data_IF_767562534360
#
_entry.id   IF_767562534360
#
_cell.length_a   1.000
_cell.length_b   1.000
_cell.length_c   1.000
_cell.angle_alpha   90.00
_cell.angle_beta   90.00
_cell.angle_gamma   90.00
#
_symmetry.space_group_name_H-M   'P 1'
#
loop_
_entity.id
_entity.type
_entity.pdbx_description
1 polymer ?
#
# COMPACT_ATOMS: atom_id res chain seq x y z
N UNK A 1 4.78 -9.99 7.62
CA UNK A 1 3.50 -10.17 6.56
C UNK A 1 4.38 -9.71 4.50
N UNK A 2 4.55 -10.78 4.21
CA UNK A 2 4.73 -10.41 2.65
C UNK A 2 3.27 -10.13 1.77
N UNK A 3 2.91 -9.26 1.06
CA UNK A 3 1.68 -8.97 0.81
C UNK A 3 2.34 -8.80 -1.21
N UNK A 4 1.93 -9.94 -1.79
CA UNK A 4 1.44 -9.57 -3.80
C UNK A 4 0.93 -10.03 -4.04
N UNK A 5 1.07 -9.68 -5.82
CA UNK A 5 -0.35 -10.60 -6.57
C UNK A 5 -0.46 -12.68 -6.43
N UNK A 6 -0.91 -13.00 -6.30
CA UNK A 6 -1.20 -14.18 -6.68
C UNK A 6 0.03 -14.98 -7.39
N UNK A 7 0.06 -14.57 -8.74
CA UNK A 7 1.48 -14.98 -9.34
C UNK A 7 2.53 -14.52 -8.68
N UNK A 8 2.97 -13.23 -8.01
CA UNK A 8 3.97 -13.36 -7.47
C UNK A 8 4.12 -14.08 -6.03
N UNK A 9 3.24 -14.46 -5.37
CA UNK A 9 2.97 -15.28 -4.46
C UNK A 9 3.72 -16.94 -4.52
N UNK A 10 2.97 -17.56 -5.70
CA UNK A 10 3.36 -18.42 -6.39
C UNK A 10 4.62 -19.17 -6.49
N UNK A 11 4.88 -18.04 -7.77
CA UNK A 11 5.89 -18.64 -8.28
C UNK A 11 7.28 -18.01 -7.74
N UNK A 12 7.78 -17.10 -7.10
CA UNK A 12 9.02 -16.34 -6.39
C UNK A 12 8.47 -16.48 -5.37
N UNK A 13 7.47 -15.65 -4.30
CA UNK A 13 7.62 -15.93 -3.39
C UNK A 13 7.59 -17.01 -2.07
N UNK A 14 6.53 -18.20 -2.52
CA UNK A 14 6.90 -19.92 -1.89
C UNK A 14 7.99 -20.35 -2.18
N UNK A 15 8.82 -20.40 -3.77
CA UNK A 15 9.66 -21.14 -4.09
C UNK A 15 10.97 -20.50 -3.30
N UNK A 16 11.40 -19.31 -3.48
CA UNK A 16 12.58 -18.35 -2.88
C UNK A 16 12.39 -18.81 -1.30
N UNK A 17 11.17 -18.63 -0.52
CA UNK A 17 11.31 -18.70 0.94
C UNK A 17 11.67 -20.56 0.90
N UNK A 18 11.17 -21.40 0.45
CA UNK A 18 11.67 -23.04 0.46
C UNK A 18 12.96 -22.76 0.10
N UNK A 19 13.40 -22.47 -0.63
CA UNK A 19 14.45 -22.96 -1.23
C UNK A 19 15.85 -22.27 -0.36
N UNK A 20 15.59 -21.45 0.34
CA UNK A 20 16.17 -20.79 1.35
C UNK A 20 15.65 -21.16 2.93
N UNK A 21 15.19 -21.95 2.87
CA UNK A 21 14.75 -22.89 3.81
C UNK A 21 14.02 -22.27 4.92
N UNK A 22 13.21 -21.53 4.10
CA UNK A 22 12.77 -20.03 5.53
C UNK A 22 11.21 -20.72 5.68
N UNK A 23 10.96 -20.32 7.40
CA UNK A 23 9.81 -21.06 7.66
C UNK A 23 8.69 -20.26 7.32
N UNK A 24 7.71 -20.07 6.29
CA UNK A 24 6.38 -19.58 6.54
C UNK A 24 5.38 -19.95 6.42
N UNK A 25 4.14 -18.91 6.62
CA UNK A 25 2.46 -19.63 6.74
C UNK A 25 1.83 -18.80 5.69
N UNK A 26 1.19 -19.85 4.88
CA UNK A 26 0.17 -19.01 3.61
C UNK A 26 -1.18 -19.18 4.29
N UNK A 27 -1.56 -17.53 4.11
CA UNK A 27 -2.66 -17.32 4.42
C UNK A 27 -3.70 -17.90 2.91
N UNK A 28 -4.63 -19.09 3.15
CA UNK A 28 -5.55 -18.99 1.96
C UNK A 28 -6.96 -18.89 2.20
N UNK A 29 -7.44 -19.16 3.33
CA UNK A 29 -8.88 -18.91 3.58
C UNK A 29 -9.20 -18.03 5.44
N UNK A 30 -9.86 -17.64 5.55
CA UNK A 30 -10.54 -16.86 7.07
C UNK A 30 -9.73 -18.06 8.28
N UNK A 31 -10.06 -18.85 7.94
CA UNK A 31 -9.72 -20.06 9.17
C UNK A 31 -8.31 -19.93 9.30
N UNK A 32 -7.36 -19.94 8.42
CA UNK A 32 -5.84 -20.01 8.77
C UNK A 32 -5.45 -18.23 8.98
N UNK A 33 -6.41 -17.35 9.40
CA UNK A 33 -5.91 -16.16 10.10
C UNK A 33 -5.61 -16.37 11.78
N UNK A 34 -6.09 -17.82 12.46
CA UNK A 34 -6.06 -17.87 13.58
C UNK A 34 -4.69 -18.91 13.82
N UNK A 35 -4.17 -19.08 12.54
CA UNK A 35 -2.99 -20.00 13.11
C UNK A 35 -2.25 -19.13 12.78
N UNK A 36 -1.81 -17.91 12.53
CA UNK A 36 -0.86 -17.04 12.78
C UNK A 36 0.26 -16.90 13.76
N UNK A 37 1.18 -17.34 13.89
CA UNK A 37 1.87 -17.16 14.97
C UNK A 37 2.92 -16.18 14.86
N UNK A 38 3.45 -16.16 16.16
CA UNK A 38 4.41 -14.58 16.49
C UNK A 38 5.55 -15.06 15.95
N UNK A 39 6.25 -14.10 15.34
CA UNK A 39 7.62 -14.21 14.64
C UNK A 39 7.20 -14.77 13.23
N UNK A 40 6.38 -15.76 13.08
CA UNK A 40 6.44 -16.23 11.68
C UNK A 40 6.13 -15.39 10.70
N UNK A 41 6.88 -15.52 8.76
CA UNK A 41 6.43 -14.95 7.96
C UNK A 41 5.42 -15.51 7.19
N UNK A 42 4.78 -14.57 7.16
CA UNK A 42 3.10 -14.88 6.94
C UNK A 42 2.79 -14.19 5.04
N UNK A 43 2.41 -15.09 4.46
CA UNK A 43 2.55 -14.51 2.66
C UNK A 43 0.70 -14.36 2.15
N UNK A 44 0.81 -13.66 1.91
CA UNK A 44 -1.38 -13.25 1.51
C UNK A 44 -1.16 -12.41 0.29
N UNK A 45 -2.05 -13.05 -0.59
CA UNK A 45 -2.43 -12.21 -1.86
C UNK A 45 -3.31 -10.85 -1.46
N UNK A 46 -3.11 -10.10 -2.19
CA UNK A 46 -3.64 -8.37 -2.13
C UNK A 46 -5.63 -8.62 -2.08
N UNK A 47 -5.52 -9.75 -2.99
CA UNK A 47 -6.59 -9.96 -3.65
C UNK A 47 -8.02 -10.94 -1.68
N UNK A 48 -6.77 -11.88 -1.18
CA UNK A 48 -7.95 -12.45 -0.13
C UNK A 48 -6.98 -11.06 1.30
N UNK A 49 -6.65 -10.32 1.13
CA UNK A 49 -6.29 -9.38 1.90
C UNK A 49 -7.48 -8.14 1.99
N UNK A 50 -8.25 -8.22 0.73
CA UNK A 50 -9.15 -7.28 0.52
C UNK A 50 -10.84 -7.91 1.06
N UNK A 51 -10.58 -9.11 0.98
CA UNK A 51 -11.56 -10.46 1.49
C UNK A 51 -11.82 -10.09 2.93
N UNK A 52 -10.63 -10.56 3.30
CA UNK A 52 -10.37 -10.63 5.07
C UNK A 52 -9.95 -9.38 5.55
N UNK A 53 -10.12 -8.30 5.38
CA UNK A 53 -9.67 -6.92 5.79
C UNK A 53 -10.31 -6.81 7.15
N UNK A 54 -11.48 -7.05 7.74
CA UNK A 54 -11.99 -6.83 8.89
C UNK A 54 -11.15 -8.19 10.14
N UNK A 55 -10.59 -9.13 9.57
CA UNK A 55 -10.00 -10.24 10.25
C UNK A 55 -8.35 -9.73 10.22
N UNK A 56 -7.74 -9.61 9.28
CA UNK A 56 -6.40 -9.18 9.21
C UNK A 56 -6.05 -7.78 9.87
N UNK A 57 -7.17 -6.80 9.49
CA UNK A 57 -7.12 -5.50 10.53
C UNK A 57 -7.39 -5.88 11.87
N UNK A 58 -7.60 -6.47 12.79
CA UNK A 58 -8.20 -7.15 14.08
C UNK A 58 -6.62 -7.54 14.32
N UNK A 59 -6.09 -8.91 13.39
CA UNK A 59 -4.73 -9.48 13.51
C UNK A 59 -3.31 -8.06 13.97
N UNK A 60 -3.88 -7.57 12.91
CA UNK A 60 -2.46 -6.70 12.62
C UNK A 60 -2.40 -5.22 13.59
N UNK A 61 -3.59 -5.29 14.01
CA UNK A 61 -3.86 -3.91 14.88
C UNK A 61 -3.26 -4.16 16.04
N UNK A 62 -3.64 -5.18 16.46
CA UNK A 62 -2.72 -6.12 18.17
C UNK A 62 -1.34 -5.88 18.01
N UNK A 63 -1.01 -5.95 16.76
CA UNK A 63 0.56 -5.91 16.55
C UNK A 63 1.92 -5.12 15.76
N UNK A 64 1.05 -3.93 15.60
CA UNK A 64 0.96 -3.36 14.68
C UNK A 64 2.83 -2.27 14.67
N UNK A 65 3.25 -2.80 16.12
CA UNK A 65 4.25 -1.98 16.29
C UNK A 65 5.70 -3.14 15.77
N UNK A 66 5.20 -4.64 15.76
CA UNK A 66 6.08 -5.59 15.80
C UNK A 66 5.78 -6.07 14.08
N UNK A 67 5.18 -5.72 13.73
CA UNK A 67 4.46 -6.16 12.49
C UNK A 67 5.44 -5.08 11.61
N UNK A 68 6.62 -6.10 10.20
CA UNK A 68 6.98 -5.45 9.23
C UNK A 68 5.92 -6.06 7.91
N UNK A 69 5.68 -5.46 6.96
CA UNK A 69 5.14 -5.27 5.92
C UNK A 69 6.22 -5.16 4.71
N UNK A 70 6.30 -6.07 4.02
CA UNK A 70 6.71 -6.45 2.70
C UNK A 70 5.55 -6.13 1.84
N UNK A 71 5.49 -5.56 0.52
CA UNK A 71 4.07 -5.03 -0.20
C UNK A 71 4.97 -5.16 -1.78
N UNK A 72 4.76 -6.03 -2.22
CA UNK A 72 5.36 -6.46 -3.39
C UNK A 72 4.12 -5.99 -4.83
N UNK A 73 5.19 -5.71 -6.08
CA UNK A 73 3.92 -4.95 -6.65
C UNK A 73 2.98 -3.98 -6.24
N UNK A 74 3.56 -2.88 -5.40
CA UNK A 74 2.59 -2.26 -4.61
C UNK A 74 1.81 -1.03 -5.46
N UNK A 75 2.24 -1.11 -6.87
CA UNK A 75 1.24 -0.13 -7.91
C UNK A 75 -0.09 -1.04 -8.02
N UNK A 76 -0.25 -2.15 -7.77
CA UNK A 76 -1.40 -2.35 -7.64
C UNK A 76 -2.24 -1.28 -6.53
N UNK A 77 -2.06 -0.88 -5.79
CA UNK A 77 -2.77 0.50 -5.38
C UNK A 77 -2.85 1.60 -5.38
N UNK A 78 -2.18 1.70 -6.74
CA UNK A 78 -2.36 3.30 -7.70
C UNK A 78 -3.66 3.88 -7.24
N UNK A 79 -4.77 2.87 -7.45
CA UNK A 79 -6.12 3.93 -7.49
C UNK A 79 -6.56 3.82 -5.85
N UNK A 80 -6.41 5.33 -5.45
CA UNK A 80 -6.90 5.30 -4.36
C UNK A 80 -8.10 5.27 -3.87
N UNK A 81 -9.25 5.73 -4.61
CA UNK A 81 -10.87 4.60 -4.98
C UNK A 81 -11.13 3.79 -4.42
N UNK A 82 -10.04 1.93 -4.95
CA UNK A 82 -10.18 0.75 -5.46
C UNK A 82 -10.51 0.13 -3.74
N UNK A 83 -10.94 -0.90 -3.86
CA UNK A 83 -11.32 -1.81 -2.35
C UNK A 83 -10.05 -2.12 -2.00
N UNK A 84 -8.74 -2.41 -3.21
CA UNK A 84 -7.80 -3.09 -2.40
C UNK A 84 -6.67 -2.07 -1.72
N UNK A 85 -7.01 -0.60 -2.21
CA UNK A 85 -6.15 0.26 -1.87
C UNK A 85 -6.49 0.75 -0.58
N UNK A 86 -8.10 0.98 0.01
CA UNK A 86 -8.19 0.92 0.99
C UNK A 86 -8.42 -0.29 1.89
N UNK A 87 -8.25 -1.76 1.37
CA UNK A 87 -8.39 -2.72 2.51
C UNK A 87 -6.37 -2.33 2.89
N UNK A 88 -5.56 -2.22 1.94
CA UNK A 88 -3.79 -2.55 2.55
C UNK A 88 -3.87 -1.19 3.28
N UNK A 89 -4.53 0.21 3.08
CA UNK A 89 -4.00 1.49 3.74
C UNK A 89 -5.38 0.99 5.59
N UNK A 90 -6.16 0.43 5.27
CA UNK A 90 -6.74 0.15 6.80
C UNK A 90 -6.07 -0.53 7.44
N UNK A 91 -5.37 -2.05 6.89
CA UNK A 91 -4.56 -3.03 7.55
C UNK A 91 -3.08 -2.50 8.06
N UNK A 92 -2.33 -1.68 6.89
CA UNK A 92 -1.07 -1.98 7.64
C UNK A 92 -0.57 -0.47 8.04
N UNK A 93 -1.46 0.96 7.56
CA UNK A 93 -1.17 2.41 7.50
C UNK A 93 -0.14 2.64 8.78
N UNK A 94 -0.49 1.45 9.69
CA UNK A 94 -0.36 2.26 11.12
C UNK A 94 0.77 1.12 11.51
N UNK A 95 1.17 0.29 10.82
CA UNK A 95 2.72 -1.03 11.08
C UNK A 95 3.76 0.40 11.06
N UNK A 96 4.56 0.01 11.68
CA UNK A 96 6.09 0.68 11.90
C UNK A 96 7.33 0.76 10.68
N UNK A 97 7.44 -1.20 10.59
CA UNK A 97 8.59 -1.31 9.16
C UNK A 97 7.42 -1.76 8.11
N UNK A 98 7.78 -0.76 7.25
CA UNK A 98 7.18 -0.91 5.96
C UNK A 98 8.26 -1.40 4.69
N UNK A 99 8.59 -2.06 3.81
CA UNK A 99 8.71 -2.27 2.10
C UNK A 99 7.88 -2.27 1.69
N UNK A 100 7.93 -0.91 0.74
CA UNK A 100 6.98 -1.36 -0.34
C UNK A 100 7.68 -1.63 -2.22
N UNK A 101 8.06 -2.82 -2.68
CA UNK A 101 8.80 -3.10 -3.86
C UNK A 101 7.89 -2.58 -5.20
N UNK A 102 8.02 -2.17 -6.17
CA UNK A 102 7.20 -2.07 -7.52
C UNK A 102 8.36 -1.52 -8.82
N UNK A 103 8.52 -2.35 -9.96
CA UNK A 103 9.23 -1.47 -10.88
C UNK A 103 8.35 -0.71 -11.81
N UNK A 104 7.06 -0.08 -11.27
CA UNK A 104 6.49 1.18 -11.71
C UNK A 104 5.79 1.87 -10.64
N UNK A 105 5.99 2.81 -10.30
CA UNK A 105 5.88 3.96 -9.35
C UNK A 105 4.55 3.97 -9.47
N UNK A 106 4.44 4.70 -10.87
CA UNK A 106 3.46 5.47 -11.42
C UNK A 106 3.60 5.07 -13.16
N UNK A 107 2.36 4.95 -13.70
CA UNK A 107 2.46 3.91 -15.22
C UNK A 107 1.49 5.94 -15.58
N UNK A 108 0.57 6.71 -15.62
CA UNK A 108 -0.12 7.31 -16.06
C UNK A 108 -0.09 8.78 -15.55
N UNK A 109 0.22 8.68 -14.13
CA UNK A 109 0.32 10.20 -13.19
C UNK A 109 1.11 10.04 -11.87
N UNK A 110 1.77 11.44 -11.30
CA UNK A 110 2.10 11.31 -9.78
C UNK A 110 1.09 10.59 -8.91
N UNK A 111 0.02 10.88 -9.46
CA UNK A 111 -1.36 10.64 -8.01
C UNK A 111 -1.64 9.55 -7.72
N UNK A 112 -1.04 8.89 -8.66
CA UNK A 112 -0.67 6.95 -8.50
C UNK A 112 0.09 6.94 -7.26
N UNK A 113 0.71 7.54 -7.03
CA UNK A 113 2.01 7.23 -6.03
C UNK A 113 1.63 7.81 -4.86
N UNK A 114 0.61 8.43 -4.41
CA UNK A 114 -0.32 8.97 -3.43
C UNK A 114 -0.84 7.67 -2.23
N UNK A 115 -1.45 6.89 -2.97
CA UNK A 115 -1.77 5.43 -1.88
C UNK A 115 -0.33 4.95 -1.38
N UNK A 116 0.39 4.68 -2.25
CA UNK A 116 1.95 4.33 -1.81
C UNK A 116 2.49 4.95 -0.87
N UNK A 117 2.69 6.34 -0.89
CA UNK A 117 3.13 7.00 0.26
C UNK A 117 2.60 7.66 1.47
N UNK A 118 1.40 7.31 1.44
CA UNK A 118 0.15 6.93 2.45
C UNK A 118 0.25 6.09 3.56
N UNK A 119 0.56 4.79 2.43
CA UNK A 119 0.96 3.45 3.26
C UNK A 119 2.54 3.62 3.86
N UNK A 120 3.35 4.22 3.29
CA UNK A 120 4.79 4.43 3.71
C UNK A 120 4.72 5.26 5.10
N UNK A 121 4.04 6.69 4.50
CA UNK A 121 4.10 7.74 5.55
C UNK A 121 2.24 7.76 6.14
N UNK A 122 1.98 7.07 7.20
CA UNK A 122 0.78 7.84 7.47
C UNK A 122 0.57 9.25 7.63
N UNK A 123 -0.71 9.75 7.37
CA UNK A 123 -1.24 10.58 6.91
C UNK A 123 -0.37 11.93 6.13
N UNK A 124 0.73 11.11 4.82
CA UNK A 124 1.45 11.94 4.26
C UNK A 124 0.10 12.71 3.22
N UNK A 125 -0.70 12.16 2.77
CA UNK A 125 -1.63 12.58 1.88
C UNK A 125 -2.47 14.00 2.91
N UNK A 126 -2.99 13.54 4.22
CA UNK A 126 -3.00 14.80 4.76
C UNK A 126 -2.41 16.26 4.74
N UNK A 127 -1.09 15.75 4.93
CA UNK A 127 0.05 16.46 5.33
C UNK A 127 0.39 16.86 3.61
N UNK A 128 -0.09 16.81 2.49
CA UNK A 128 0.01 16.95 1.62
C UNK A 128 -1.29 18.09 1.06
N UNK A 129 -2.49 17.67 1.52
CA UNK A 129 -3.65 18.60 1.57
C UNK A 129 -3.27 20.04 2.03
N UNK A 130 -2.91 19.90 3.26
CA UNK A 130 -2.55 20.68 4.56
C UNK A 130 -1.63 22.16 4.07
N UNK A 131 -0.59 21.23 3.52
CA UNK A 131 0.83 22.38 3.70
C UNK A 131 1.20 22.62 2.14
N UNK A 132 0.10 22.76 0.99
CA UNK A 132 0.72 23.18 -0.06
C UNK A 132 1.14 22.26 -1.39
N UNK A 133 1.15 21.13 -1.58
CA UNK A 133 1.92 19.97 -2.00
C UNK A 133 1.04 20.65 -3.39
N UNK A 134 1.99 21.72 -3.75
CA UNK A 134 1.96 22.69 -5.41
C UNK A 134 2.00 21.49 -6.00
N UNK A 135 1.27 20.44 -6.73
CA UNK A 135 1.73 19.35 -7.78
C UNK A 135 1.48 20.97 -9.31
N UNK A 136 2.49 21.81 -9.65
CA UNK A 136 2.37 22.58 -11.02
C UNK A 136 2.64 21.76 -12.40
N UNK A 137 1.16 22.06 -12.91
CA UNK A 137 1.07 21.44 -14.48
C UNK A 137 1.66 22.52 -15.33
N UNK A 138 2.34 22.07 -16.03
CA UNK A 138 3.44 22.85 -16.91
C UNK A 138 2.74 24.20 -17.57
N UNK A 139 0.86 24.63 -17.51
CA UNK A 139 0.42 25.14 -18.06
C UNK A 139 -0.36 26.40 -16.76
N UNK A 140 0.42 25.84 -15.08
CA UNK A 140 0.23 26.40 -14.58
C UNK A 140 -1.35 26.58 -13.91
N UNK A 141 -2.37 25.64 -14.78
CA UNK A 141 -3.78 25.50 -13.87
C UNK A 141 -4.26 24.61 -13.13
N UNK A 142 -4.34 24.83 -12.30
CA UNK A 142 -5.39 23.92 -11.05
C UNK A 142 -6.19 23.52 -11.07
N UNK A 143 -6.04 21.98 -11.13
CA UNK A 143 -7.51 20.89 -10.89
C UNK A 143 -7.46 20.83 -9.77
N UNK A 144 -8.98 20.56 -9.24
CA UNK A 144 -9.11 20.19 -7.91
C UNK A 144 -9.74 18.61 -7.91
N UNK A 145 -8.82 17.68 -7.57
CA UNK A 145 -9.56 16.31 -7.55
C UNK A 145 -10.22 15.79 -6.19
N UNK A 146 -10.88 15.11 -6.29
CA UNK A 146 -11.99 14.90 -5.12
C UNK A 146 -10.56 13.82 -4.11
N UNK A 147 -9.92 14.24 -2.67
CA UNK A 147 -8.79 13.15 -2.48
C UNK A 147 -10.22 12.09 -1.62
N UNK A 148 -9.81 10.95 -2.01
CA UNK A 148 -10.18 9.73 -2.18
C UNK A 148 -10.17 8.85 -1.10
N UNK A 149 -9.46 9.53 -0.10
CA UNK A 149 -9.30 9.60 1.45
C UNK A 149 -10.05 10.34 2.65
N UNK A 150 -9.96 11.00 2.00
CA UNK A 150 -10.59 12.55 3.14
C UNK A 150 -12.50 13.02 2.37
N UNK A 151 -12.88 12.72 1.12
CA UNK A 151 -13.87 13.45 0.48
C UNK A 151 -13.60 15.06 0.13
N UNK A 152 -12.06 15.52 0.71
CA UNK A 152 -11.96 16.99 -0.09
C UNK A 152 -11.14 17.20 -1.23
N UNK A 153 -11.49 17.70 -1.93
CA UNK A 153 -10.57 18.10 -3.19
C UNK A 153 -9.25 18.51 -2.79
N UNK A 154 -8.14 18.31 -3.49
CA UNK A 154 -7.17 18.56 -3.35
C UNK A 154 -6.31 18.99 -4.52
N UNK A 155 -5.72 19.96 -4.58
CA UNK A 155 -5.22 21.17 -6.16
C UNK A 155 -4.14 20.04 -6.75
N UNK A 156 -4.73 19.41 -7.94
CA UNK A 156 -4.18 18.82 -8.67
C UNK A 156 -4.06 19.62 -9.86
N UNK A 157 -2.97 19.51 -10.96
CA UNK A 157 -3.01 19.74 -12.04
C UNK A 157 -2.67 18.82 -13.55
N UNK A 158 -3.07 19.55 -14.30
CA UNK A 158 -3.32 18.63 -15.64
C UNK A 158 -2.84 18.57 -16.33
N UNK A 159 -1.41 19.00 -16.62
CA UNK A 159 -0.55 19.12 -17.83
C UNK A 159 0.79 19.50 -17.55
N UNK A 160 1.76 18.17 -17.66
CA UNK A 160 2.95 18.63 -17.45
C UNK A 160 3.50 18.43 -16.09
N UNK A 161 3.83 17.46 -15.33
CA UNK A 161 4.64 17.59 -13.96
C UNK A 161 5.54 18.30 -13.57
N UNK A 162 5.88 18.98 -12.90
CA UNK A 162 7.28 19.49 -12.41
C UNK A 162 7.00 18.88 -11.13
N UNK A 163 7.87 18.42 -11.05
CA UNK A 163 8.14 17.54 -9.50
C UNK A 163 9.33 18.87 -9.37
N UNK A 164 8.59 19.59 -8.04
CA UNK A 164 9.83 20.70 -7.37
C UNK A 164 10.49 19.65 -6.45
N UNK A 165 11.83 19.02 -6.76
CA UNK A 165 12.61 19.17 -6.04
C UNK A 165 13.04 19.93 -4.11
N UNK A 166 12.70 19.02 -3.39
CA UNK A 166 13.13 19.74 -2.19
C UNK A 166 14.59 20.22 -1.99
N UNK A 167 14.20 21.21 -1.78
CA UNK A 167 15.67 22.00 -1.43
C UNK A 167 15.60 21.86 0.22
#
# INVERSE_FOLDING_TARGET
FIVSTALAINNTWEEILTDYQIDFYRIRKREDIKRVQKGQIVLLTVNLLTDLKREMKKLVRIRCQKVMLIFDESDTISNGSSKRTKAMLSVFRKCRYKVLATGTMTRNNVVEAAPQLELLYNNSIHYLAKNEWIFRFGNGQMEKYANPFFNQPFPAYKKGYELFSFS
#
